data_IF_705651124140
#
_entry.id   IF_705651124140
#
_cell.length_a   1.000
_cell.length_b   1.000
_cell.length_c   1.000
_cell.angle_alpha   90.00
_cell.angle_beta   90.00
_cell.angle_gamma   90.00
#
_symmetry.space_group_name_H-M   'P 1'
#
loop_
_entity.id
_entity.type
_entity.pdbx_description
1 polymer ?
#
# COMPACT_ATOMS: atom_id res chain seq x y z
N UNK A 1 0.71 32.77 21.19
CA UNK A 1 0.22 33.09 20.06
C UNK A 1 0.51 32.01 19.06
N UNK A 2 -0.89 31.65 18.42
CA UNK A 2 -0.66 30.21 17.41
C UNK A 2 0.42 30.87 16.29
N UNK A 3 1.11 29.88 15.60
CA UNK A 3 0.71 29.35 14.29
C UNK A 3 0.99 27.95 13.92
N UNK A 4 0.00 27.11 13.73
CA UNK A 4 -0.09 25.94 13.42
C UNK A 4 0.51 25.96 11.81
N UNK A 5 1.55 25.30 11.41
CA UNK A 5 2.13 24.86 10.08
C UNK A 5 0.83 24.44 9.69
N UNK A 6 0.15 24.77 8.37
CA UNK A 6 -0.45 24.25 7.64
C UNK A 6 0.73 23.87 6.92
N UNK A 7 0.40 22.14 6.62
CA UNK A 7 1.47 21.57 6.09
C UNK A 7 0.73 21.58 4.50
N UNK A 8 1.00 22.59 3.84
CA UNK A 8 0.35 22.61 2.04
C UNK A 8 1.05 21.46 1.54
N UNK A 9 0.07 20.44 1.10
CA UNK A 9 -0.46 19.46 0.47
C UNK A 9 0.72 19.60 -1.12
N UNK A 10 2.12 19.86 -1.10
CA UNK A 10 2.49 19.94 -2.22
C UNK A 10 3.12 18.62 -2.96
N UNK A 11 2.62 18.27 -4.07
CA UNK A 11 3.33 16.77 -4.39
C UNK A 11 4.32 16.24 -4.06
N UNK A 12 4.72 15.48 -4.19
CA UNK A 12 6.28 14.91 -3.67
C UNK A 12 6.82 15.25 -4.72
N UNK A 13 8.88 15.38 -4.53
CA UNK A 13 9.27 14.99 -6.18
C UNK A 13 9.41 13.61 -6.17
N UNK A 14 9.40 12.73 -5.80
CA UNK A 14 8.97 11.30 -6.04
C UNK A 14 8.43 10.72 -7.00
N UNK A 15 8.91 10.18 -7.51
CA UNK A 15 7.88 9.21 -9.36
C UNK A 15 7.95 7.77 -9.02
N UNK A 16 7.19 7.15 -8.80
CA UNK A 16 6.30 6.04 -9.07
C UNK A 16 6.48 5.08 -9.97
N UNK A 17 7.23 4.00 -10.64
CA UNK A 17 7.03 3.28 -11.59
C UNK A 17 5.45 2.80 -11.47
N UNK A 18 4.69 1.97 -12.53
CA UNK A 18 3.63 1.23 -11.91
C UNK A 18 3.23 0.55 -13.13
N UNK A 19 3.42 -0.74 -12.89
CA UNK A 19 3.31 -1.86 -13.73
C UNK A 19 1.94 -2.47 -13.36
N UNK A 20 0.90 -2.78 -14.78
CA UNK A 20 -0.25 -2.84 -14.74
C UNK A 20 -0.59 -3.96 -15.32
N UNK A 21 -1.55 -4.96 -14.84
CA UNK A 21 -2.21 -5.95 -16.15
C UNK A 21 -3.70 -5.83 -16.10
N UNK A 22 -4.22 -4.96 -16.98
CA UNK A 22 -5.67 -4.77 -17.53
C UNK A 22 -5.55 -3.41 -16.61
N UNK A 23 -6.88 -3.08 -16.26
CA UNK A 23 -7.74 -1.13 -15.73
C UNK A 23 -8.14 -1.37 -14.76
N UNK A 24 -7.91 -2.65 -13.96
CA UNK A 24 -8.57 -3.01 -12.59
C UNK A 24 -8.16 -1.92 -11.34
N UNK A 25 -7.03 -2.16 -11.58
CA UNK A 25 -6.18 -0.97 -10.28
C UNK A 25 -6.15 0.43 -10.69
N UNK A 26 -6.74 0.96 -11.44
CA UNK A 26 -7.06 2.61 -11.85
C UNK A 26 -6.63 3.58 -10.76
N UNK A 27 -7.88 3.03 -9.46
CA UNK A 27 -8.34 3.17 -8.34
C UNK A 27 -6.62 3.77 -7.18
N UNK A 28 -6.10 2.53 -7.49
CA UNK A 28 -4.81 2.65 -6.73
C UNK A 28 -3.85 3.51 -7.04
N UNK A 29 -3.80 3.62 -8.57
CA UNK A 29 -2.72 4.57 -9.28
C UNK A 29 -3.15 6.10 -9.03
N UNK A 30 -4.71 6.55 -9.24
CA UNK A 30 -4.91 7.69 -8.59
C UNK A 30 -4.92 8.18 -7.35
N UNK A 31 -4.76 7.43 -6.20
CA UNK A 31 -4.73 7.23 -5.37
C UNK A 31 -3.11 7.98 -4.68
N UNK A 32 -2.13 7.07 -5.38
CA UNK A 32 -0.66 7.39 -5.23
C UNK A 32 -0.66 8.56 -6.25
N UNK A 33 -1.10 8.92 -7.05
CA UNK A 33 -0.95 10.09 -7.54
C UNK A 33 -1.65 11.41 -7.22
N UNK A 34 -1.84 11.46 -6.23
CA UNK A 34 -2.62 12.39 -5.06
C UNK A 34 -1.19 12.93 -4.31
N UNK A 35 0.01 12.01 -4.24
CA UNK A 35 0.97 12.48 -3.43
C UNK A 35 1.79 12.46 -3.97
N UNK A 36 2.17 11.50 -5.22
CA UNK A 36 3.43 11.17 -6.06
C UNK A 36 3.14 11.85 -7.81
N UNK A 37 4.58 11.94 -8.53
CA UNK A 37 4.53 11.60 -9.77
C UNK A 37 4.49 9.97 -9.89
N UNK A 38 3.40 9.77 -10.92
CA UNK A 38 3.29 8.42 -11.74
C UNK A 38 3.64 8.51 -12.90
N UNK A 39 4.12 7.25 -12.89
CA UNK A 39 4.73 6.78 -14.74
C UNK A 39 4.12 5.14 -14.49
N UNK A 40 2.88 5.05 -15.40
CA UNK A 40 2.24 3.40 -15.80
C UNK A 40 2.27 3.04 -16.70
N UNK A 41 2.43 1.76 -16.85
CA UNK A 41 2.68 0.88 -17.76
C UNK A 41 1.76 -0.56 -17.85
N UNK A 42 0.74 -0.50 -19.12
CA UNK A 42 -0.65 -1.69 -19.09
C UNK A 42 0.05 -3.23 -20.02
N UNK A 43 0.58 -3.69 -19.37
CA UNK A 43 0.32 -5.48 -19.65
C UNK A 43 -0.62 -5.71 -19.82
N UNK A 44 -0.98 -6.59 -21.59
CA UNK A 44 -1.67 -7.32 -21.96
C UNK A 44 -2.17 -7.98 -20.73
N UNK A 45 -3.98 -8.14 -20.96
CA UNK A 45 -4.41 -8.73 -19.66
C UNK A 45 -4.31 -10.12 -19.60
N UNK A 46 -4.55 -11.44 -21.13
CA UNK A 46 -4.10 -12.32 -21.79
C UNK A 46 -2.86 -13.01 -21.74
N UNK A 47 -2.14 -12.94 -20.61
CA UNK A 47 -0.83 -13.15 -20.57
C UNK A 47 -0.50 -14.52 -20.76
N UNK A 48 -0.14 -15.67 -21.51
CA UNK A 48 0.43 -16.54 -21.33
C UNK A 48 0.90 -17.28 -19.92
N UNK A 49 0.41 -18.48 -19.37
CA UNK A 49 1.05 -19.12 -18.17
C UNK A 49 2.41 -19.21 -17.95
N UNK A 50 3.05 -19.52 -19.17
CA UNK A 50 4.35 -19.47 -19.27
C UNK A 50 5.49 -18.53 -20.38
N UNK A 51 6.05 -17.95 -19.98
CA UNK A 51 6.63 -16.94 -20.75
C UNK A 51 8.41 -17.42 -21.03
N UNK A 52 8.47 -17.45 -22.14
CA UNK A 52 9.89 -18.09 -22.43
C UNK A 52 10.92 -16.36 -22.96
N UNK A 53 9.74 -15.67 -23.35
CA UNK A 53 10.79 -14.43 -23.76
C UNK A 53 9.76 -13.03 -22.95
N UNK A 54 9.68 -12.68 -22.25
CA UNK A 54 9.00 -11.73 -21.06
C UNK A 54 9.53 -9.93 -21.35
N UNK A 55 10.36 -9.83 -21.93
CA UNK A 55 10.37 -8.75 -22.76
C UNK A 55 9.60 -8.48 -24.39
N UNK A 56 9.43 -9.44 -24.73
CA UNK A 56 8.11 -9.17 -25.49
C UNK A 56 6.97 -8.39 -25.16
N UNK A 57 6.60 -8.44 -23.92
CA UNK A 57 5.24 -8.17 -23.46
C UNK A 57 5.78 -6.72 -22.10
N UNK A 58 6.95 -7.39 -22.05
CA UNK A 58 7.18 -5.80 -20.99
C UNK A 58 8.07 -5.05 -21.80
N UNK A 59 7.53 -3.90 -22.67
CA UNK A 59 8.25 -3.04 -23.44
C UNK A 59 8.59 -1.43 -22.77
N UNK A 60 8.91 -1.64 -21.64
CA UNK A 60 9.22 -0.58 -20.98
C UNK A 60 10.46 0.93 -21.82
N UNK A 61 10.31 1.85 -22.58
CA UNK A 61 10.78 2.55 -22.79
C UNK A 61 11.55 3.09 -21.58
N UNK A 62 12.72 3.83 -22.23
CA UNK A 62 14.00 4.88 -21.31
C UNK A 62 13.06 5.82 -20.35
N UNK A 63 11.62 6.47 -21.10
CA UNK A 63 10.80 7.86 -20.56
C UNK A 63 10.07 7.12 -18.95
N UNK A 64 9.89 5.68 -19.22
CA UNK A 64 9.02 5.21 -17.80
C UNK A 64 10.11 4.99 -16.59
N UNK A 65 11.29 4.57 -17.00
CA UNK A 65 12.50 4.35 -15.80
C UNK A 65 13.05 5.69 -15.12
N UNK A 66 12.54 6.60 -16.12
CA UNK A 66 12.71 8.41 -15.30
C UNK A 66 11.73 8.28 -13.94
N UNK A 67 11.78 7.28 -13.12
CA UNK A 67 11.01 7.20 -11.49
C UNK A 67 12.19 6.84 -10.52
N UNK A 68 11.65 6.70 -9.09
CA UNK A 68 12.58 6.42 -8.28
C UNK A 68 12.37 5.07 -7.45
N UNK A 69 11.17 4.76 -7.93
CA UNK A 69 10.94 2.83 -7.19
C UNK A 69 9.45 2.76 -8.54
N UNK A 70 9.35 1.03 -8.30
CA UNK A 70 8.33 0.58 -8.96
C UNK A 70 7.96 -0.21 -8.01
N UNK A 71 5.85 -0.26 -8.23
CA UNK A 71 5.03 -0.72 -7.99
C UNK A 71 4.38 -1.82 -8.85
N UNK A 72 5.05 -3.47 -8.76
CA UNK A 72 3.77 -3.97 -9.73
C UNK A 72 2.83 -4.52 -9.55
N UNK A 73 2.11 -4.70 -10.16
CA UNK A 73 0.43 -5.50 -10.28
C UNK A 73 0.69 -6.51 -11.06
N UNK A 74 1.54 -6.79 -12.01
CA UNK A 74 1.62 -7.66 -13.11
C UNK A 74 1.22 -9.26 -12.95
N UNK A 75 0.92 -9.18 -11.64
CA UNK A 75 0.67 -10.73 -11.19
C UNK A 75 1.15 -12.29 -12.12
N UNK A 76 2.11 -12.04 -12.58
CA UNK A 76 3.20 -12.74 -13.72
C UNK A 76 4.36 -13.28 -13.19
N UNK A 77 4.91 -13.79 -12.88
CA UNK A 77 6.48 -14.43 -12.22
C UNK A 77 7.61 -14.29 -13.34
N UNK A 78 7.16 -14.74 -14.35
CA UNK A 78 8.51 -14.56 -15.56
C UNK A 78 8.46 -12.77 -16.07
N UNK A 79 7.05 -12.03 -15.97
CA UNK A 79 7.43 -10.67 -16.12
C UNK A 79 8.18 -10.28 -14.61
N UNK A 80 8.09 -10.56 -13.97
CA UNK A 80 7.93 -9.62 -12.85
C UNK A 80 9.71 -9.97 -11.96
N UNK A 81 10.24 -11.51 -13.01
CA UNK A 81 11.61 -11.51 -12.78
C UNK A 81 12.63 -10.22 -14.26
N UNK A 82 11.88 -10.36 -15.06
CA UNK A 82 12.38 -9.52 -16.16
C UNK A 82 11.61 -8.07 -15.85
N UNK A 83 11.45 -7.71 -15.27
CA UNK A 83 11.21 -6.51 -14.29
C UNK A 83 12.48 -6.12 -13.78
N UNK A 84 12.37 -7.27 -12.42
CA UNK A 84 14.19 -6.83 -12.03
C UNK A 84 14.90 -6.52 -12.99
N UNK A 85 15.49 -7.63 -14.09
CA UNK A 85 16.62 -7.31 -15.03
C UNK A 85 16.76 -5.64 -15.14
N UNK A 86 15.28 -5.78 -15.96
CA UNK A 86 15.07 -4.32 -16.68
C UNK A 86 15.39 -3.00 -15.93
N UNK A 87 14.76 -3.22 -14.12
CA UNK A 87 14.77 -2.47 -12.96
C UNK A 87 16.45 -1.87 -12.67
N UNK A 88 17.39 -2.80 -12.89
CA UNK A 88 18.95 -2.83 -12.27
C UNK A 88 19.31 -2.47 -13.16
N UNK A 89 19.52 -2.35 -14.83
CA UNK A 89 19.88 -2.00 -15.72
C UNK A 89 19.73 -0.35 -15.71
N UNK A 90 18.53 0.53 -15.48
CA UNK A 90 18.45 1.15 -15.37
C UNK A 90 18.34 2.19 -13.97
N UNK A 91 19.24 1.69 -12.84
CA UNK A 91 19.55 1.77 -11.64
C UNK A 91 18.05 1.93 -10.78
N UNK A 92 17.33 1.52 -10.74
CA UNK A 92 15.88 1.49 -9.84
C UNK A 92 16.37 -0.08 -8.73
N UNK A 93 16.32 1.57 -7.56
CA UNK A 93 17.06 0.66 -6.05
C UNK A 93 15.66 0.05 -5.51
N UNK A 94 14.71 0.09 -5.94
CA UNK A 94 13.39 -0.42 -5.19
C UNK A 94 12.05 -0.98 -6.03
N UNK A 95 11.51 -2.26 -5.89
CA UNK A 95 10.30 -3.14 -6.45
C UNK A 95 9.95 -3.38 -5.58
N UNK A 96 8.26 -2.96 -5.44
CA UNK A 96 7.16 -4.04 -4.74
C UNK A 96 6.74 -4.79 -5.56
N UNK A 97 6.22 -5.96 -4.93
CA UNK A 97 5.31 -7.10 -5.86
C UNK A 97 4.13 -7.25 -4.99
N UNK A 98 3.29 -6.66 -5.46
CA UNK A 98 1.88 -6.91 -5.26
C UNK A 98 0.80 -8.07 -5.84
N UNK A 99 -0.01 -8.79 -5.03
CA UNK A 99 -0.65 -9.87 -5.42
C UNK A 99 -0.25 -11.56 -4.69
N UNK A 100 0.46 -11.37 -3.77
CA UNK A 100 1.07 -12.72 -3.24
C UNK A 100 1.84 -14.02 -4.17
N UNK A 101 1.43 -14.50 -4.32
CA UNK A 101 1.59 -16.16 -4.81
C UNK A 101 1.22 -15.63 -6.64
N UNK A 102 0.40 -15.10 -6.94
CA UNK A 102 1.00 -14.33 -8.29
C UNK A 102 1.77 -13.50 -9.00
N UNK A 103 2.14 -13.02 -7.57
CA UNK A 103 3.52 -12.30 -8.48
C UNK A 103 5.15 -13.06 -9.03
N UNK A 104 4.70 -14.76 -8.28
CA UNK A 104 5.82 -15.56 -8.17
C UNK A 104 6.39 -15.63 -6.84
N UNK A 105 7.29 -16.92 -6.48
CA UNK A 105 7.67 -17.62 -5.70
C UNK A 105 8.72 -16.11 -4.95
N UNK A 106 8.26 -15.83 -3.48
CA UNK A 106 8.86 -14.67 -2.87
C UNK A 106 10.56 -15.04 -2.58
N UNK A 107 10.90 -16.17 -2.59
CA UNK A 107 12.68 -16.39 -2.27
C UNK A 107 13.59 -16.14 -4.08
N UNK A 108 12.45 -16.24 -4.74
CA UNK A 108 13.13 -16.26 -6.02
C UNK A 108 13.57 -14.94 -6.49
N UNK A 109 11.68 -14.20 -6.18
CA UNK A 109 12.13 -12.54 -6.36
C UNK A 109 13.11 -11.74 -5.75
N UNK A 110 13.02 -12.02 -4.63
CA UNK A 110 14.18 -11.61 -3.62
C UNK A 110 15.65 -11.96 -3.78
N UNK A 111 16.15 -13.16 -3.81
CA UNK A 111 16.99 -13.72 -3.90
C UNK A 111 17.52 -13.09 -6.05
N UNK A 112 16.61 -13.06 -6.83
CA UNK A 112 16.94 -12.01 -8.28
C UNK A 112 17.39 -10.50 -7.89
N UNK A 113 16.64 -9.94 -6.94
CA UNK A 113 16.88 -8.68 -6.88
C UNK A 113 18.14 -8.43 -6.10
N UNK A 114 18.16 -9.30 -5.43
CA UNK A 114 19.50 -9.47 -4.36
C UNK A 114 20.97 -9.11 -5.39
N UNK A 115 21.66 -10.34 -6.14
CA UNK A 115 22.35 -10.99 -7.09
C UNK A 115 22.30 -9.59 -7.95
N UNK A 116 21.11 -8.46 -8.56
CA UNK A 116 20.98 -7.43 -9.39
C UNK A 116 20.90 -5.82 -8.51
N UNK A 117 21.13 -6.07 -7.46
CA UNK A 117 21.31 -4.61 -6.70
C UNK A 117 20.22 -4.19 -6.66
N UNK A 118 18.66 -5.04 -6.51
CA UNK A 118 17.56 -4.18 -6.55
C UNK A 118 16.60 -4.84 -5.49
N UNK A 119 16.38 -4.06 -4.23
CA UNK A 119 15.49 -4.44 -2.94
C UNK A 119 14.21 -4.71 -3.83
N UNK A 120 13.62 -6.03 -3.53
CA UNK A 120 12.30 -6.73 -3.47
C UNK A 120 11.92 -6.67 -2.41
N UNK A 121 10.43 -5.75 -2.40
CA UNK A 121 9.63 -6.30 -1.27
C UNK A 121 8.55 -7.01 -2.25
N UNK A 122 7.96 -8.27 -1.74
CA UNK A 122 6.70 -8.87 -1.86
C UNK A 122 6.24 -9.48 -0.71
N UNK A 123 5.00 -8.95 -1.33
CA UNK A 123 3.94 -8.92 -0.43
C UNK A 123 2.70 -9.72 -0.89
N UNK A 124 1.60 -10.01 0.47
CA UNK A 124 0.64 -11.00 -0.22
C UNK A 124 -0.77 -10.08 0.14
N UNK A 125 -0.64 -8.67 1.01
CA UNK A 125 -1.74 -7.74 0.91
C UNK A 125 -0.63 -6.46 1.45
N UNK A 126 -1.92 -5.10 0.66
CA UNK A 126 -0.75 -3.97 0.65
C UNK A 126 -0.54 -2.93 2.42
N UNK A 127 -1.75 -3.71 2.99
CA UNK A 127 -2.19 -3.28 4.30
C UNK A 127 -0.75 -4.13 5.26
N UNK A 128 0.16 -4.92 4.97
CA UNK A 128 0.92 -5.44 5.12
C UNK A 128 2.66 -5.32 4.80
N UNK A 129 2.74 -4.26 4.14
CA UNK A 129 3.82 -3.89 3.70
C UNK A 129 4.56 -3.64 4.43
N UNK A 130 6.07 -3.85 4.69
CA UNK A 130 7.11 -3.14 5.52
C UNK A 130 7.55 -1.91 5.23
N UNK A 131 7.78 -1.29 6.27
CA UNK A 131 8.06 0.47 6.15
C UNK A 131 9.49 -0.52 5.91
N UNK A 132 9.99 0.29 4.43
CA UNK A 132 12.00 0.46 4.05
C UNK A 132 12.49 1.59 4.84
N UNK A 133 13.73 1.38 5.59
CA UNK A 133 14.60 2.37 6.59
C UNK A 133 15.53 2.83 5.14
N UNK A 134 15.21 3.44 4.25
CA UNK A 134 16.11 4.42 3.36
C UNK A 134 15.31 5.35 3.06
N UNK A 135 15.48 6.50 3.44
CA UNK A 135 15.63 8.18 3.38
C UNK A 135 14.94 8.18 1.92
N UNK A 136 15.38 7.84 0.99
CA UNK A 136 14.87 8.10 -0.23
C UNK A 136 13.48 7.77 -1.07
N UNK A 137 13.03 6.47 -0.06
CA UNK A 137 11.81 6.16 -0.77
C UNK A 137 10.64 6.23 1.08
N UNK A 138 11.29 7.17 1.86
CA UNK A 138 10.58 7.35 3.52
C UNK A 138 9.42 7.63 2.88
N UNK A 139 9.21 8.77 2.24
CA UNK A 139 8.05 9.52 2.18
C UNK A 139 7.07 8.52 1.52
N UNK A 140 7.10 7.45 0.64
CA UNK A 140 6.23 6.61 0.35
C UNK A 140 5.97 5.49 1.22
N UNK A 141 6.49 5.77 2.53
CA UNK A 141 6.05 4.31 3.40
C UNK A 141 5.25 5.24 4.84
N UNK A 142 5.66 6.94 4.35
CA UNK A 142 4.64 7.66 6.05
C UNK A 142 3.05 7.66 5.09
N UNK A 143 2.94 7.33 3.26
CA UNK A 143 1.72 7.25 2.92
C UNK A 143 1.28 6.36 2.92
N UNK A 144 1.83 5.24 2.48
CA UNK A 144 1.54 3.78 2.15
C UNK A 144 1.74 2.85 2.59
N UNK A 145 1.13 1.77 3.35
CA UNK A 145 1.37 0.52 3.50
C UNK A 145 0.47 0.20 5.01
N UNK A 146 0.66 -0.50 6.45
CA UNK A 146 0.07 -0.83 7.15
C UNK A 146 -0.28 0.46 7.32
N UNK A 147 -1.71 0.30 7.60
CA UNK A 147 -3.25 1.08 8.32
C UNK A 147 -2.47 2.29 9.47
N UNK A 148 -2.57 3.16 9.29
CA UNK A 148 -2.40 4.13 11.19
C UNK A 148 -3.18 5.32 10.49
N UNK A 149 -4.35 4.81 12.29
CA UNK A 149 -4.90 6.21 12.09
C UNK A 149 -5.15 6.99 13.55
N UNK A 150 -5.31 7.98 13.70
CA UNK A 150 -5.88 8.73 14.67
C UNK A 150 -7.52 8.83 14.90
N UNK A 151 -8.19 8.67 15.87
CA UNK A 151 -9.43 8.92 16.22
C UNK A 151 -9.97 10.01 17.29
N UNK A 152 -11.26 10.79 17.06
CA UNK A 152 -11.68 11.35 18.05
C UNK A 152 -12.83 10.60 18.81
N UNK A 153 -12.84 10.60 19.90
CA UNK A 153 -14.10 10.32 20.96
C UNK A 153 -14.77 10.84 21.52
N UNK A 154 -16.17 11.10 21.54
CA UNK A 154 -16.60 11.81 21.95
C UNK A 154 -17.84 10.31 22.91
N UNK A 155 -18.27 10.29 24.11
CA UNK A 155 -19.20 10.12 24.82
C UNK A 155 -19.57 8.34 24.53
N UNK A 156 -18.26 7.85 24.17
CA UNK A 156 -17.90 6.12 23.88
C UNK A 156 -18.30 5.92 21.92
N UNK A 157 -18.24 7.17 21.28
CA UNK A 157 -18.71 7.09 19.57
C UNK A 157 -17.41 7.48 19.39
N UNK A 158 -16.76 7.24 18.36
CA UNK A 158 -15.95 8.01 17.52
C UNK A 158 -16.33 8.78 16.12
N UNK A 159 -16.33 9.97 17.01
CA UNK A 159 -16.98 11.39 15.81
C UNK A 159 -16.02 11.37 14.55
N UNK A 160 -14.57 11.03 14.88
CA UNK A 160 -13.63 11.36 13.33
C UNK A 160 -12.78 10.65 12.96
N UNK A 161 -12.22 10.45 12.03
CA UNK A 161 -10.88 9.44 12.29
C UNK A 161 -10.46 10.10 10.87
N UNK A 162 -8.84 10.31 11.37
CA UNK A 162 -7.75 10.94 10.67
C UNK A 162 -6.54 9.75 9.77
N UNK A 163 -6.59 9.57 8.48
CA UNK A 163 -5.68 8.36 7.88
C UNK A 163 -4.68 9.37 7.68
N UNK A 164 -3.63 8.41 8.66
CA UNK A 164 -2.24 8.80 8.83
C UNK A 164 -0.99 8.09 7.46
N UNK A 165 -1.86 6.95 7.29
CA UNK A 165 -0.83 6.28 6.65
C UNK A 165 -2.27 5.04 5.92
N UNK A 166 -2.16 4.72 4.81
CA UNK A 166 -3.09 3.83 4.11
C UNK A 166 -2.67 2.85 3.42
N UNK A 167 -3.65 1.53 3.00
CA UNK A 167 -3.31 0.51 2.51
C UNK A 167 -3.39 1.23 1.21
N UNK A 168 -2.35 0.62 0.12
CA UNK A 168 -2.48 1.06 -1.49
C UNK A 168 -4.07 1.29 -2.43
N UNK A 169 -4.39 -0.29 -1.90
CA UNK A 169 -5.92 -0.19 -2.46
C UNK A 169 -6.86 0.63 -2.00
N UNK A 170 -6.69 1.60 -1.04
CA UNK A 170 -7.67 2.63 -0.38
C UNK A 170 -8.36 2.06 0.61
N UNK A 171 -8.79 0.61 0.99
CA UNK A 171 -9.22 0.37 1.59
C UNK A 171 -9.46 1.05 3.29
N UNK A 172 -8.06 1.34 3.97
CA UNK A 172 -7.83 2.12 4.84
C UNK A 172 -8.83 3.54 4.88
N UNK A 173 -8.96 4.23 4.07
CA UNK A 173 -9.89 5.68 3.91
C UNK A 173 -11.37 5.16 3.85
N UNK A 174 -11.69 3.76 3.01
CA UNK A 174 -13.12 3.44 2.93
C UNK A 174 -13.40 2.68 4.10
N UNK A 175 -12.63 2.05 5.37
CA UNK A 175 -12.59 2.08 6.96
C UNK A 175 -12.94 2.89 7.60
N UNK A 176 -12.23 4.19 7.48
CA UNK A 176 -12.33 5.08 8.30
C UNK A 176 -13.04 5.90 8.02
N UNK A 177 -14.02 6.31 6.79
CA UNK A 177 -15.01 6.70 6.87
C UNK A 177 -16.23 5.65 7.56
N UNK A 178 -16.22 4.45 7.18
CA UNK A 178 -17.19 3.97 8.00
C UNK A 178 -17.56 3.70 9.30
N UNK A 179 -16.46 4.06 9.97
CA UNK A 179 -16.43 3.71 11.13
C UNK A 179 -16.75 4.87 11.86
N UNK A 180 -16.72 6.18 11.67
CA UNK A 180 -17.56 7.40 11.87
C UNK A 180 -18.85 7.00 12.51
N UNK A 181 -19.07 7.51 13.79
CA UNK A 181 -20.52 6.91 14.25
C UNK A 181 -20.65 6.06 15.24
N UNK A 182 -19.86 4.83 15.12
CA UNK A 182 -19.74 3.56 15.66
C UNK A 182 -19.19 4.14 17.20
N UNK A 183 -19.68 3.41 17.98
CA UNK A 183 -19.28 2.30 19.56
C UNK A 183 -18.21 2.20 19.03
N UNK A 184 -17.06 2.77 20.23
CA UNK A 184 -15.88 1.75 20.21
C UNK A 184 -15.54 0.39 20.42
N UNK A 185 -16.44 -0.25 21.33
CA UNK A 185 -16.20 -1.59 21.46
C UNK A 185 -16.71 -2.40 19.69
N UNK A 186 -17.58 -1.66 19.00
CA UNK A 186 -17.91 -2.27 17.71
C UNK A 186 -17.25 -2.13 16.91
N UNK A 187 -16.39 -0.91 17.07
CA UNK A 187 -15.67 -0.20 15.70
C UNK A 187 -14.40 -1.25 15.14
N UNK A 188 -13.67 -2.03 15.68
CA UNK A 188 -12.70 -2.55 15.40
C UNK A 188 -13.24 -3.66 14.74
N UNK A 189 -14.78 -4.57 14.98
CA UNK A 189 -14.82 -5.31 14.40
C UNK A 189 -14.91 -5.39 13.36
N UNK A 190 -16.45 -4.22 12.92
CA UNK A 190 -16.55 -3.31 11.56
C UNK A 190 -15.97 -3.11 11.37
N UNK A 191 -14.47 -2.40 10.99
CA UNK A 191 -13.75 -2.21 10.62
C UNK A 191 -12.64 -3.47 9.61
N UNK A 192 -12.71 -4.91 10.68
CA UNK A 192 -12.19 -5.89 10.13
C UNK A 192 -13.88 -6.26 8.84
N UNK A 193 -14.83 -6.27 9.09
CA UNK A 193 -15.67 -7.01 7.87
C UNK A 193 -15.93 -5.70 7.07
N UNK A 194 -15.66 -4.34 7.11
CA UNK A 194 -15.81 -2.81 6.00
C UNK A 194 -14.80 -3.96 5.41
N UNK A 195 -13.18 -3.83 5.71
CA UNK A 195 -11.86 -4.39 5.02
C UNK A 195 -12.39 -5.80 3.84
N UNK A 196 -13.40 -6.51 4.57
CA UNK A 196 -13.86 -7.45 3.24
C UNK A 196 -14.66 -7.30 2.62
N UNK A 197 -15.54 -6.40 2.89
CA UNK A 197 -16.43 -6.33 1.41
C UNK A 197 -16.09 -5.02 0.52
N UNK A 198 -14.42 -4.30 0.95
CA UNK A 198 -14.22 -3.43 -0.14
C UNK A 198 -13.64 -3.92 -1.32
N UNK A 199 -13.52 -3.84 -2.29
CA UNK A 199 -12.91 -4.59 -3.68
C UNK A 199 -11.74 -4.34 -3.16
N UNK A 200 -10.77 -5.11 -2.64
CA UNK A 200 -9.49 -5.61 -2.33
C UNK A 200 -9.20 -6.38 -3.11
N UNK A 201 -8.13 -6.58 -3.72
CA UNK A 201 -7.56 -7.40 -4.63
C UNK A 201 -6.79 -8.86 -3.65
N UNK A 202 -6.63 -8.78 -2.23
CA UNK A 202 -6.28 -9.63 -1.32
C UNK A 202 -7.31 -10.91 -1.93
N UNK A 203 -6.07 -12.09 -1.97
CA UNK A 203 -7.13 -13.70 -1.91
C UNK A 203 -7.70 -13.93 -1.11
N UNK A 204 -8.89 -14.24 -1.58
CA UNK A 204 -10.35 -14.46 -1.07
C UNK A 204 -10.49 -16.08 -0.74
N UNK A 205 -11.46 -16.98 -0.06
CA UNK A 205 -11.24 -18.09 0.38
C UNK A 205 -11.01 -18.20 2.18
N UNK A 206 -11.24 -19.39 2.22
CA UNK A 206 -11.06 -19.49 3.83
C UNK A 206 -9.69 -19.41 4.30
N UNK A 207 -8.82 -19.45 3.35
CA UNK A 207 -7.30 -19.40 3.65
C UNK A 207 -6.36 -17.70 3.16
N UNK A 208 -7.72 -17.02 2.64
CA UNK A 208 -7.46 -15.70 1.80
C UNK A 208 -6.57 -15.43 2.49
N UNK A 209 -5.69 -14.04 1.85
CA UNK A 209 -5.16 -12.74 2.34
C UNK A 209 -6.04 -11.46 2.71
N UNK A 210 -7.39 -11.77 2.64
CA UNK A 210 -8.60 -10.75 2.83
C UNK A 210 -8.88 -10.68 4.38
N UNK A 211 -9.00 -12.18 5.24
CA UNK A 211 -8.91 -12.44 6.19
C UNK A 211 -7.70 -11.91 7.27
N UNK A 212 -6.46 -11.45 6.31
CA UNK A 212 -5.25 -11.27 7.52
C UNK A 212 -5.43 -9.74 6.97
N UNK A 213 -5.74 -9.08 6.08
CA UNK A 213 -6.35 -7.72 5.64
C UNK A 213 -7.14 -6.85 6.43
N UNK A 214 -8.72 -7.58 7.01
CA UNK A 214 -9.05 -7.30 7.88
C UNK A 214 -8.11 -7.53 9.13
N UNK A 215 -8.01 -8.58 9.67
CA UNK A 215 -6.99 -8.54 11.22
C UNK A 215 -6.20 -7.43 11.19
N UNK A 216 -5.05 -6.96 10.03
CA UNK A 216 -4.63 -5.82 10.19
C UNK A 216 -5.40 -4.38 10.38
N UNK A 217 -6.48 -4.12 9.52
CA UNK A 217 -6.99 -2.92 10.00
C UNK A 217 -8.03 -3.05 11.41
N UNK A 218 -8.58 -4.12 11.97
CA UNK A 218 -9.19 -4.53 12.85
C UNK A 218 -8.17 -3.44 13.69
N UNK A 219 -6.78 -4.14 14.09
CA UNK A 219 -5.78 -3.64 14.94
C UNK A 219 -5.15 -2.38 14.94
N UNK A 220 -5.64 -2.03 13.48
CA UNK A 220 -4.96 -0.10 13.57
C UNK A 220 -6.07 0.62 14.17
N UNK A 221 -7.65 0.10 14.29
CA UNK A 221 -8.49 0.67 14.90
C UNK A 221 -8.37 0.71 16.49
N UNK A 222 -7.83 -0.66 16.57
CA UNK A 222 -7.85 -0.60 17.82
C UNK A 222 -6.68 -0.26 18.61
N UNK A 223 -5.92 -0.21 18.12
CA UNK A 223 -4.39 0.96 18.42
C UNK A 223 -4.69 2.51 18.35
N UNK A 224 -5.60 2.74 17.41
CA UNK A 224 -5.84 3.91 17.25
C UNK A 224 -6.72 4.54 18.53
N UNK A 225 -7.96 3.85 18.70
CA UNK A 225 -9.00 3.80 19.89
C UNK A 225 -8.23 4.03 21.43
N UNK A 226 -7.31 2.91 21.84
CA UNK A 226 -6.10 3.26 22.93
C UNK A 226 -5.56 4.26 23.04
N UNK A 227 -4.56 5.22 22.07
CA UNK A 227 -4.25 6.17 21.92
C UNK A 227 -4.89 7.00 22.13
N UNK A 228 -6.00 7.36 21.46
CA UNK A 228 -7.27 8.43 21.76
C UNK A 228 -7.34 8.43 23.73
N UNK A 229 -7.80 7.18 24.00
CA UNK A 229 -8.38 6.94 25.83
C UNK A 229 -6.93 7.49 26.36
N UNK A 230 -6.00 7.26 25.94
CA UNK A 230 -4.59 7.46 27.05
C UNK A 230 -4.61 8.85 26.83
N UNK A 231 -4.87 9.15 25.76
CA UNK A 231 -4.81 10.83 25.75
C UNK A 231 -5.77 11.52 26.31
N UNK A 232 -6.61 11.14 26.45
CA UNK A 232 -8.11 12.28 26.95
C UNK A 232 -7.57 11.99 28.80
N UNK A 233 -7.30 11.04 29.08
CA UNK A 233 -6.49 10.53 30.90
C UNK A 233 -5.55 11.28 30.75
N UNK A 234 -4.25 11.47 30.33
CA UNK A 234 -2.99 12.11 30.45
C UNK A 234 -3.52 13.79 30.87
N UNK A 235 -4.55 14.31 30.00
CA UNK A 235 -4.74 15.57 29.57
C UNK A 235 -5.95 15.87 31.13
N UNK A 236 -6.41 15.38 31.51
CA UNK A 236 -7.53 15.09 32.69
C UNK A 236 -6.50 15.24 34.39
N UNK A 237 -5.34 15.19 34.07
CA UNK A 237 -4.30 14.85 35.18
C UNK A 237 -2.93 16.34 35.25
N UNK A 238 -3.44 17.57 34.67
CA UNK A 238 -2.35 18.51 34.39
C UNK A 238 -3.70 19.45 35.69
N UNK A 239 -2.89 20.03 36.63
CA UNK A 239 -3.70 20.52 37.71
C UNK A 239 -3.57 22.11 36.85
#
# INVERSE_FOLDING_TARGET
MNRKGKNDGGKSKLKIGIVLRGREREKDIQLMAEHFGVKSFELPSDLPELIENPEKYLTLGQDFFNVDMIVSYAGHPDINLELIRQASEHGIGLLIFSGGSKAGSAVQLKREGEKRGVRVIWEEICCATPQVEDERFSEFFTRFGAPELEVEIENGKIVDVKVKRTAFCGATRFVAEKIKGLPIEEAPTKAGYFTQIFPCYASRGIEGGIHRAARVHKRAVEKAISRAISRSRGQSQEP
#
